data_IF_030698679489
#
_entry.id   IF_030698679489
#
_cell.length_a   1.000
_cell.length_b   1.000
_cell.length_c   1.000
_cell.angle_alpha   90.00
_cell.angle_beta   90.00
_cell.angle_gamma   90.00
#
_symmetry.space_group_name_H-M   'P 1'
#
loop_
_entity.id
_entity.type
_entity.pdbx_description
1 polymer ?
#
# COMPACT_ATOMS: atom_id res chain seq x y z
N UNK A 1 8.55 -3.79 9.41
CA UNK A 1 7.89 -3.92 8.00
C UNK A 1 6.71 -3.00 8.37
N UNK A 2 6.39 -2.33 7.32
CA UNK A 2 4.85 -1.24 7.32
C UNK A 2 3.61 -1.94 6.77
N UNK A 3 3.80 -3.20 6.47
CA UNK A 3 2.42 -4.06 5.85
C UNK A 3 2.11 -5.00 7.15
N UNK A 4 1.39 -5.20 7.50
CA UNK A 4 0.43 -6.14 8.09
C UNK A 4 -0.50 -7.57 7.19
N UNK A 5 -1.26 -6.75 6.52
CA UNK A 5 -1.50 -8.08 5.65
C UNK A 5 -1.98 -7.55 4.35
N UNK A 6 -2.18 -8.89 3.19
CA UNK A 6 -2.50 -8.27 1.70
C UNK A 6 -3.56 -9.19 1.16
N UNK A 7 -4.52 -8.90 0.79
CA UNK A 7 -5.27 -9.85 -0.55
C UNK A 7 -6.29 -9.10 -1.39
N UNK A 8 -6.26 -10.40 -2.48
CA UNK A 8 -6.99 -10.06 -3.68
C UNK A 8 -8.12 -11.01 -3.73
N UNK A 9 -9.10 -10.83 -4.56
CA UNK A 9 -9.86 -11.82 -4.73
C UNK A 9 -9.67 -12.64 -6.18
N UNK A 10 -10.28 -13.73 -5.97
CA UNK A 10 -9.41 -14.70 -7.92
C UNK A 10 -9.66 -13.84 -8.72
N UNK A 11 -11.02 -13.03 -8.98
CA UNK A 11 -10.71 -12.11 -10.54
C UNK A 11 -9.64 -11.00 -10.13
N UNK A 12 -8.77 -11.09 -9.06
CA UNK A 12 -8.14 -10.11 -9.41
C UNK A 12 -8.04 -8.75 -9.46
N UNK A 13 -8.91 -8.46 -8.65
CA UNK A 13 -10.04 -7.33 -9.12
C UNK A 13 -10.54 -6.18 -7.98
N UNK A 14 -10.72 -6.42 -7.15
CA UNK A 14 -10.71 -6.37 -5.14
C UNK A 14 -9.44 -7.02 -4.73
N UNK A 15 -8.89 -5.73 -4.00
CA UNK A 15 -7.55 -5.95 -3.25
C UNK A 15 -7.92 -4.88 -2.19
N UNK A 16 -7.17 -5.14 -1.13
CA UNK A 16 -6.67 -4.91 0.39
C UNK A 16 -5.53 -4.39 1.16
N UNK A 17 -4.74 -4.00 1.51
CA UNK A 17 -3.54 -3.55 2.24
C UNK A 17 -4.15 -3.10 3.79
N UNK A 18 -3.37 -3.75 4.49
CA UNK A 18 -2.95 -3.69 5.81
C UNK A 18 -1.62 -2.77 5.93
N UNK A 19 -2.26 -1.67 6.34
CA UNK A 19 -0.67 -0.92 6.86
C UNK A 19 -0.42 -1.22 8.39
N UNK A 20 1.34 -0.37 9.06
CA UNK A 20 1.05 -0.78 10.61
C UNK A 20 1.27 0.96 10.53
N UNK A 21 1.38 1.43 10.06
CA UNK A 21 2.01 2.77 10.60
C UNK A 21 1.68 3.99 8.87
N UNK A 22 1.26 5.06 9.44
CA UNK A 22 0.93 6.13 8.30
C UNK A 22 1.24 7.61 9.46
N UNK A 23 1.17 8.48 8.09
CA UNK A 23 0.77 9.97 8.68
C UNK A 23 -0.28 10.61 8.10
N UNK A 24 -0.71 11.75 8.55
CA UNK A 24 -1.80 12.35 8.34
C UNK A 24 -1.02 14.13 7.38
N UNK A 25 -1.29 13.71 5.73
CA UNK A 25 -1.14 15.30 5.10
C UNK A 25 -2.05 16.68 5.71
N UNK A 26 -1.70 17.47 6.25
CA UNK A 26 -2.72 18.32 6.27
C UNK A 26 -1.47 19.86 5.97
N UNK A 27 -2.43 20.76 5.16
CA UNK A 27 -2.11 21.84 4.37
C UNK A 27 -1.01 21.49 3.71
N UNK A 28 -0.15 20.48 2.98
CA UNK A 28 0.47 19.96 2.40
C UNK A 28 2.05 19.52 3.51
N UNK A 29 1.76 19.46 4.66
CA UNK A 29 2.52 19.34 5.77
C UNK A 29 2.48 17.53 6.41
N UNK A 30 3.52 17.11 6.53
CA UNK A 30 3.36 15.46 7.58
C UNK A 30 2.73 15.99 9.29
N UNK A 31 1.90 15.53 9.35
CA UNK A 31 1.52 15.77 10.98
C UNK A 31 1.67 14.15 11.81
N UNK A 32 0.03 14.22 12.08
CA UNK A 32 0.05 13.29 13.41
C UNK A 32 0.04 11.95 12.74
N UNK A 33 0.79 11.18 13.68
CA UNK A 33 0.99 9.53 13.29
C UNK A 33 -0.42 8.56 13.47
N UNK A 34 -0.78 8.20 12.45
CA UNK A 34 -2.25 7.14 12.52
C UNK A 34 -1.39 5.60 12.34
N UNK A 35 -1.61 4.74 13.59
CA UNK A 35 -1.83 2.99 13.36
C UNK A 35 -2.96 2.49 13.02
N UNK A 36 -2.32 1.66 12.12
CA UNK A 36 -2.91 0.50 11.35
C UNK A 36 -4.17 1.14 10.22
N UNK A 37 -3.39 2.18 9.11
CA UNK A 37 -3.92 2.73 8.33
C UNK A 37 -4.33 1.99 7.14
N UNK A 38 -5.43 1.15 6.80
CA UNK A 38 -5.51 0.48 5.95
C UNK A 38 -5.87 1.04 5.06
N UNK A 39 -6.16 0.27 3.21
CA UNK A 39 -6.46 0.96 2.40
C UNK A 39 -7.60 -0.07 1.40
N UNK A 40 -8.13 0.06 0.61
CA UNK A 40 -9.08 -1.18 -0.47
C UNK A 40 -9.22 -0.10 -1.73
N UNK A 41 -9.60 -1.45 -2.42
CA UNK A 41 -10.08 -0.94 -4.50
C UNK A 41 -10.28 -1.98 -4.87
N UNK A 42 -10.94 -1.13 -6.23
CA UNK A 42 -10.79 -2.01 -7.19
C UNK A 42 -10.06 -1.13 -8.30
N UNK A 43 -8.97 -2.51 -8.28
CA UNK A 43 -7.82 -2.24 -9.07
C UNK A 43 -7.64 -1.13 -10.27
N UNK A 44 -8.81 -1.59 -11.31
CA UNK A 44 -8.72 -0.77 -11.99
C UNK A 44 -9.25 1.14 -11.74
N UNK A 45 -9.66 1.04 -10.48
CA UNK A 45 -10.30 2.45 -10.42
C UNK A 45 -8.46 2.77 -9.43
N UNK A 46 -8.15 2.18 -8.38
CA UNK A 46 -7.26 2.38 -7.74
C UNK A 46 -5.95 2.82 -8.92
N UNK A 47 -5.45 2.30 -9.58
CA UNK A 47 -4.51 2.99 -10.77
C UNK A 47 -5.27 3.82 -11.75
N UNK A 48 -5.93 4.49 -11.93
CA UNK A 48 -6.82 5.35 -12.80
C UNK A 48 -6.60 6.56 -11.71
N UNK A 49 -7.11 6.14 -10.67
CA UNK A 49 -6.58 7.67 -9.50
C UNK A 49 -5.41 8.17 -8.89
N UNK A 50 -3.81 7.08 -9.77
CA UNK A 50 -3.10 8.25 -10.04
C UNK A 50 -2.81 9.24 -10.21
N UNK A 51 -2.49 10.21 -9.62
CA UNK A 51 -2.95 11.84 -9.46
C UNK A 51 -1.33 12.25 -9.82
N UNK A 52 -0.10 11.70 -8.96
CA UNK A 52 1.50 12.20 -8.99
C UNK A 52 2.41 10.96 -8.70
N UNK A 53 3.20 10.72 -9.68
CA UNK A 53 4.26 9.70 -9.19
C UNK A 53 5.89 10.76 -9.57
N UNK A 54 6.42 10.62 -8.01
CA UNK A 54 7.43 10.76 -7.64
C UNK A 54 8.69 10.69 -8.60
N UNK A 55 9.90 11.61 -8.16
CA UNK A 55 10.97 11.53 -9.09
C UNK A 55 12.37 10.52 -9.16
N UNK A 56 13.15 10.52 -9.14
CA UNK A 56 14.06 9.59 -8.90
C UNK A 56 14.85 9.55 -7.51
N UNK A 57 14.76 10.90 -6.65
CA UNK A 57 14.87 11.40 -5.36
C UNK A 57 13.90 10.44 -4.63
N UNK A 58 13.02 9.99 -4.85
CA UNK A 58 12.27 9.28 -4.17
C UNK A 58 11.73 7.59 -4.26
N UNK A 59 12.59 7.10 -5.29
CA UNK A 59 12.73 6.06 -5.46
C UNK A 59 13.27 4.85 -4.61
N UNK A 60 12.39 3.97 -4.55
CA UNK A 60 13.27 2.56 -3.69
C UNK A 60 12.56 1.71 -3.79
N UNK A 61 13.52 0.44 -3.77
CA UNK A 61 13.34 -1.01 -3.95
C UNK A 61 12.60 -1.65 -2.51
N UNK A 62 11.93 -2.32 -2.28
CA UNK A 62 11.17 -2.82 -1.33
C UNK A 62 10.72 -4.63 -1.96
N UNK A 63 10.62 -5.29 -0.57
CA UNK A 63 10.66 -6.91 -0.91
C UNK A 63 10.17 -7.13 0.50
N UNK A 64 9.52 -8.63 0.10
CA UNK A 64 9.40 -9.62 1.10
C UNK A 64 9.85 -10.85 1.16
N UNK A 65 10.56 -11.74 2.14
CA UNK A 65 11.10 -12.89 2.39
C UNK A 65 9.77 -13.63 1.55
N UNK A 66 8.38 -13.26 1.89
CA UNK A 66 7.37 -14.04 1.28
C UNK A 66 6.23 -14.22 0.29
N UNK A 67 6.36 -14.64 -0.90
CA UNK A 67 5.67 -14.42 -1.90
C UNK A 67 4.04 -14.44 -1.56
N UNK A 68 3.49 -15.24 -0.69
CA UNK A 68 2.11 -15.00 -0.01
C UNK A 68 1.66 -16.10 -0.80
N UNK A 69 1.91 -16.87 -1.56
CA UNK A 69 1.23 -18.08 -1.89
C UNK A 69 1.60 -19.37 -1.11
N UNK A 70 0.04 -20.70 -1.37
CA UNK A 70 -0.11 -21.91 -0.73
C UNK A 70 0.11 -21.85 0.56
N UNK A 71 -0.15 -22.73 0.73
CA UNK A 71 -0.46 -23.59 2.14
C UNK A 71 0.10 -24.73 2.59
N UNK A 72 0.82 -24.56 3.06
CA UNK A 72 1.76 -24.02 3.96
C UNK A 72 2.20 -22.84 2.67
N UNK A 73 2.34 -21.64 3.25
CA UNK A 73 3.08 -20.46 2.82
C UNK A 73 4.56 -20.54 2.29
N UNK A 74 4.55 -20.37 0.71
CA UNK A 74 5.86 -20.61 0.37
C UNK A 74 6.72 -19.17 0.53
N UNK A 75 8.42 -19.80 1.15
CA UNK A 75 9.54 -18.85 0.64
C UNK A 75 10.19 -18.69 -0.26
N UNK A 76 9.49 -17.15 -0.89
CA UNK A 76 10.69 -17.06 -2.02
C UNK A 76 10.47 -15.71 -2.07
N UNK A 77 11.47 -14.78 -2.60
CA UNK A 77 12.22 -13.79 -2.04
C UNK A 77 11.44 -13.07 -3.10
N UNK A 78 10.30 -11.96 -2.95
CA UNK A 78 9.74 -11.17 -4.00
C UNK A 78 9.65 -9.49 -3.37
N UNK A 79 9.75 -8.84 -4.64
CA UNK A 79 10.20 -7.17 -4.36
C UNK A 79 9.73 -6.22 -5.76
N UNK A 80 9.69 -5.52 -5.42
CA UNK A 80 9.17 -4.51 -6.34
C UNK A 80 9.77 -2.69 -6.52
N UNK A 81 10.21 -2.07 -7.05
CA UNK A 81 10.94 -0.65 -6.72
C UNK A 81 9.78 0.49 -7.47
N UNK A 82 9.56 1.31 -6.47
CA UNK A 82 8.74 2.20 -7.12
C UNK A 82 8.89 3.50 -6.34
N UNK A 83 9.00 4.78 -7.10
CA UNK A 83 8.77 6.14 -6.86
C UNK A 83 7.78 6.26 -5.59
N UNK A 84 7.83 7.74 -4.76
CA UNK A 84 6.64 8.00 -4.11
C UNK A 84 5.35 8.19 -5.08
N UNK A 85 4.19 7.85 -4.81
CA UNK A 85 3.02 7.94 -5.45
C UNK A 85 2.05 8.72 -4.98
N UNK A 86 1.10 9.30 -5.74
CA UNK A 86 -0.09 10.03 -4.88
C UNK A 86 -1.15 9.27 -5.54
N UNK A 87 -2.50 8.93 -5.19
CA UNK A 87 -3.75 8.22 -5.27
C UNK A 87 -4.71 9.10 -4.61
N UNK A 88 -5.94 9.74 -5.19
CA UNK A 88 -6.54 10.40 -5.15
C UNK A 88 -7.41 9.22 -4.79
N UNK A 89 -8.74 9.63 -3.95
CA UNK A 89 -10.14 8.82 -3.52
C UNK A 89 -9.96 7.51 -3.45
N UNK A 90 -9.27 7.69 -2.54
CA UNK A 90 -8.40 5.82 -2.59
C UNK A 90 -9.66 5.68 -0.97
N UNK A 91 -10.64 4.38 -0.74
CA UNK A 91 -10.74 3.64 0.70
C UNK A 91 -10.15 3.52 1.52
N UNK A 92 -10.01 4.52 2.51
CA UNK A 92 -9.19 3.98 3.41
C UNK A 92 -9.98 3.76 5.26
N UNK A 93 -9.59 2.88 5.80
CA UNK A 93 -10.43 2.21 6.59
C UNK A 93 -9.97 1.74 8.20
N UNK A 94 -10.17 2.01 9.19
CA UNK A 94 -9.12 1.75 10.74
C UNK A 94 -8.63 3.35 10.43
N UNK A 95 -7.19 3.13 11.10
CA UNK A 95 -6.58 4.37 11.91
C UNK A 95 -6.82 4.91 13.28
N UNK A 96 -6.62 4.20 14.22
CA UNK A 96 -6.63 5.04 15.29
C UNK A 96 -5.82 6.11 15.68
N UNK A 97 -6.06 6.85 16.13
CA UNK A 97 -5.33 8.11 16.63
C UNK A 97 -4.85 8.37 18.14
#
# INVERSE_FOLDING_TARGET
>A
SYNRSWSIDDARNKFQFGCEWGQLIEDGELKGVVKNPNYRGISAQFWRNLSAVGDAGTFEVLGTPYCGKGEPNQVIRVGHASPACVFSDVDVFGGDT
#
